data_IF_926321266277
#
_entry.id   IF_926321266277
#
_cell.length_a   1.000
_cell.length_b   1.000
_cell.length_c   1.000
_cell.angle_alpha   90.00
_cell.angle_beta   90.00
_cell.angle_gamma   90.00
#
_symmetry.space_group_name_H-M   'P 1'
#
loop_
_entity.id
_entity.type
_entity.pdbx_description
1 polymer ?
#
# COMPACT_ATOMS: atom_id res chain seq x y z
N UNK A 1 15.87 4.72 10.58
CA UNK A 1 15.22 4.91 8.78
C UNK A 1 13.74 4.69 8.94
N UNK A 2 13.12 5.00 8.32
CA UNK A 2 11.33 5.48 7.82
C UNK A 2 10.87 4.07 7.58
N UNK A 3 9.67 3.96 7.37
CA UNK A 3 9.27 2.77 6.84
C UNK A 3 8.32 2.75 5.89
N UNK A 4 8.38 1.84 5.22
CA UNK A 4 6.70 1.87 4.24
C UNK A 4 6.11 0.47 4.25
N UNK A 5 4.76 0.85 4.79
CA UNK A 5 3.75 -0.02 4.26
C UNK A 5 3.08 -0.24 3.54
N UNK A 6 3.23 -1.24 2.90
CA UNK A 6 1.87 -1.12 1.51
C UNK A 6 1.06 -2.01 1.26
N UNK A 7 -0.02 -1.80 1.15
CA UNK A 7 -1.06 -3.05 1.92
C UNK A 7 -1.79 -3.27 -0.05
N UNK A 8 -2.73 -4.10 -0.30
CA UNK A 8 -3.97 -4.60 -1.25
C UNK A 8 -5.00 -3.95 -0.58
N UNK A 9 -5.71 -4.20 -1.29
CA UNK A 9 -7.40 -3.67 -0.87
C UNK A 9 -8.16 -4.95 -0.80
N UNK A 10 -7.57 -5.97 0.64
CA UNK A 10 -7.52 -7.21 0.88
C UNK A 10 -7.81 -7.17 2.45
N UNK A 11 -9.22 -7.65 2.66
CA UNK A 11 -9.61 -8.01 4.11
C UNK A 11 -9.75 -6.02 4.68
N UNK A 12 -9.53 -5.88 5.73
CA UNK A 12 -9.58 -5.42 7.06
C UNK A 12 -8.21 -4.49 6.39
N UNK A 13 -8.69 -3.47 5.38
CA UNK A 13 -7.69 -2.89 4.47
C UNK A 13 -7.14 -1.78 5.38
N UNK A 14 -8.10 -0.65 6.28
CA UNK A 14 -8.38 0.25 7.12
C UNK A 14 -7.42 -0.37 8.22
N UNK A 15 -7.09 -1.62 8.71
CA UNK A 15 -6.88 -1.58 10.56
C UNK A 15 -5.46 -2.05 10.25
N UNK A 16 -4.57 -2.19 8.88
CA UNK A 16 -2.78 -2.17 9.36
C UNK A 16 -2.48 -1.01 9.87
N UNK A 17 -3.06 0.32 9.19
CA UNK A 17 -2.59 1.57 9.42
C UNK A 17 -3.06 1.85 11.33
N UNK A 18 -4.27 1.37 11.29
CA UNK A 18 -4.01 1.47 12.43
C UNK A 18 -4.01 0.90 13.76
N UNK A 19 -3.29 -0.69 13.45
CA UNK A 19 -2.37 -1.30 14.34
C UNK A 19 -0.91 -0.64 14.60
N UNK A 20 -0.57 -0.02 12.97
CA UNK A 20 0.71 0.57 13.08
C UNK A 20 0.65 1.76 13.99
N UNK A 21 -0.56 2.56 14.32
CA UNK A 21 -0.08 3.63 14.75
C UNK A 21 -0.54 3.57 16.43
N UNK A 22 -1.26 2.50 17.11
CA UNK A 22 -1.45 1.88 18.18
C UNK A 22 -0.03 1.72 18.90
N UNK A 23 0.58 0.61 17.73
CA UNK A 23 2.09 0.28 18.39
C UNK A 23 3.34 0.42 18.08
N UNK A 24 3.36 1.99 17.34
CA UNK A 24 4.44 2.72 16.92
C UNK A 24 4.07 4.01 18.28
N UNK A 25 2.76 4.25 18.66
CA UNK A 25 2.76 5.62 19.39
C UNK A 25 3.04 6.72 17.61
N UNK A 26 3.14 6.50 16.76
CA UNK A 26 3.27 7.36 15.78
C UNK A 26 1.87 7.12 14.71
N UNK A 27 1.58 8.97 13.97
CA UNK A 27 0.74 9.25 13.25
C UNK A 27 1.13 8.23 11.70
N UNK A 28 0.77 7.54 11.01
CA UNK A 28 1.26 6.49 9.68
C UNK A 28 0.53 7.83 8.53
N UNK A 29 1.50 8.14 7.73
CA UNK A 29 1.01 9.14 6.67
C UNK A 29 0.54 8.69 5.90
N UNK A 30 -0.76 8.89 5.02
CA UNK A 30 -1.47 7.63 3.94
C UNK A 30 -1.89 8.98 3.00
N UNK A 31 -2.20 8.69 1.88
CA UNK A 31 -2.30 9.76 0.88
C UNK A 31 -4.20 9.00 0.79
N UNK A 32 -4.54 9.90 0.42
CA UNK A 32 -6.10 9.86 0.40
C UNK A 32 -6.44 10.81 -1.08
N UNK A 33 -7.23 9.98 -1.91
CA UNK A 33 -7.93 10.69 -3.23
C UNK A 33 -8.85 11.52 -2.65
N UNK A 34 -9.27 12.79 -3.39
CA UNK A 34 -10.21 13.76 -3.47
C UNK A 34 -11.75 12.71 -4.07
N UNK A 35 -12.64 12.82 -3.07
CA UNK A 35 -14.04 12.32 -3.24
C UNK A 35 -14.84 13.23 -3.78
N UNK A 36 -15.54 13.02 -4.42
CA UNK A 36 -16.72 13.92 -5.11
C UNK A 36 -17.75 14.53 -4.63
N UNK A 37 -17.83 13.43 -3.15
CA UNK A 37 -19.11 13.81 -2.33
C UNK A 37 -18.03 14.59 -1.21
N UNK A 38 -18.29 15.78 -0.73
CA UNK A 38 -17.74 16.53 0.45
C UNK A 38 -18.36 16.17 1.35
N UNK A 39 -19.61 15.77 2.06
CA UNK A 39 -19.85 15.21 3.26
C UNK A 39 -19.11 13.54 3.31
N UNK A 40 -18.65 12.22 2.58
CA UNK A 40 -18.48 11.33 2.38
C UNK A 40 -16.97 11.72 2.71
N UNK A 41 -15.94 12.81 2.10
CA UNK A 41 -14.96 13.11 2.18
C UNK A 41 -14.59 13.46 3.70
N UNK A 42 -15.28 14.51 4.37
CA UNK A 42 -15.13 14.83 5.60
C UNK A 42 -15.72 13.57 6.30
N UNK A 43 -16.41 13.01 6.58
CA UNK A 43 -16.53 11.97 7.29
C UNK A 43 -15.25 10.62 7.07
N UNK A 44 -14.73 10.64 5.85
CA UNK A 44 -13.52 9.61 5.67
C UNK A 44 -11.94 10.11 6.47
N UNK A 45 -11.95 11.20 5.87
CA UNK A 45 -10.69 12.02 6.46
C UNK A 45 -11.27 11.93 8.46
N UNK A 46 -12.34 12.02 9.17
CA UNK A 46 -12.54 11.78 10.28
C UNK A 46 -12.00 10.65 11.13
N UNK A 47 -12.69 9.84 10.00
CA UNK A 47 -12.75 8.08 10.71
C UNK A 47 -10.82 7.76 10.17
N UNK A 48 -10.35 8.12 9.32
CA UNK A 48 -8.89 7.53 9.03
C UNK A 48 -8.28 8.33 10.28
N UNK A 49 -8.51 10.27 10.24
CA UNK A 49 -7.47 10.92 10.67
C UNK A 49 -7.60 10.79 12.22
N UNK A 50 -8.91 10.73 12.86
CA UNK A 50 -9.30 11.04 13.97
C UNK A 50 -9.45 9.46 15.19
N UNK A 51 -10.29 8.70 14.02
CA UNK A 51 -10.30 7.31 14.63
C UNK A 51 -9.59 6.23 14.50
N UNK A 52 -8.73 6.09 13.37
CA UNK A 52 -7.87 5.00 13.20
C UNK A 52 -6.27 6.03 13.44
N UNK A 53 -6.24 6.72 13.50
CA UNK A 53 -5.12 7.21 14.25
C UNK A 53 -3.81 7.67 12.79
N UNK A 54 -4.42 7.78 11.99
CA UNK A 54 -3.72 8.16 10.38
C UNK A 54 -3.70 9.72 10.34
N UNK A 55 -2.29 9.95 9.95
CA UNK A 55 -2.32 11.27 9.14
C UNK A 55 -2.65 11.45 7.79
N UNK A 56 -3.68 11.90 7.67
CA UNK A 56 -4.25 11.72 5.90
C UNK A 56 -3.66 12.85 5.33
N UNK A 57 -3.36 12.66 4.13
CA UNK A 57 -3.07 13.86 3.04
C UNK A 57 -3.79 14.00 1.90
N UNK A 58 -3.84 15.26 0.85
CA UNK A 58 -4.29 14.55 -0.14
C UNK A 58 -2.92 13.88 -1.24
N UNK A 59 -3.77 13.05 -1.92
CA UNK A 59 -2.90 12.18 -3.18
C UNK A 59 -1.95 12.87 -4.05
N UNK A 60 -2.83 14.17 -4.36
CA UNK A 60 -2.05 15.11 -5.21
C UNK A 60 -0.75 15.63 -4.45
N UNK A 61 0.06 15.65 -5.04
CA UNK A 61 1.35 16.19 -4.51
C UNK A 61 1.75 15.48 -3.07
N UNK A 62 1.33 14.27 -2.70
CA UNK A 62 1.72 13.55 -1.15
C UNK A 62 3.17 13.16 -1.51
N UNK A 63 4.04 12.88 -2.60
CA UNK A 63 5.33 12.15 -2.49
C UNK A 63 6.26 12.65 -1.88
N UNK A 64 6.28 14.30 -1.66
CA UNK A 64 7.19 15.33 -1.42
C UNK A 64 7.09 15.08 0.39
N UNK A 65 5.89 15.20 0.83
CA UNK A 65 5.37 15.08 2.25
C UNK A 65 5.76 13.26 2.59
N UNK A 66 5.41 12.61 2.22
CA UNK A 66 6.31 11.08 1.98
C UNK A 66 7.61 11.09 2.26
N UNK A 67 8.17 11.37 1.21
CA UNK A 67 9.61 11.55 1.07
C UNK A 67 10.10 12.46 2.38
N UNK A 68 9.87 13.32 3.09
CA UNK A 68 10.10 14.27 4.20
C UNK A 68 9.53 13.56 5.38
N UNK A 69 8.65 12.96 5.68
CA UNK A 69 8.22 12.00 6.91
C UNK A 69 8.94 10.71 6.84
N UNK A 70 9.58 9.98 5.79
CA UNK A 70 10.89 9.14 5.68
C UNK A 70 11.37 9.11 5.85
N UNK A 71 12.15 10.61 5.89
CA UNK A 71 13.67 10.96 6.12
C UNK A 71 13.72 11.32 7.53
N UNK A 72 12.30 11.72 8.32
CA UNK A 72 11.89 11.81 9.62
C UNK A 72 12.24 10.79 10.44
N UNK A 73 12.14 9.99 9.77
CA UNK A 73 12.29 7.80 10.38
C UNK A 73 10.39 7.70 10.33
N UNK A 74 9.89 8.29 10.21
CA UNK A 74 8.03 8.28 9.86
C UNK A 74 7.50 7.07 9.62
N UNK A 75 6.49 6.69 9.22
CA UNK A 75 5.75 5.44 8.38
C UNK A 75 5.16 6.01 7.24
N UNK A 76 4.85 5.59 6.40
CA UNK A 76 3.86 5.63 5.09
C UNK A 76 3.03 5.29 5.11
N UNK A 77 1.91 4.60 5.00
CA UNK A 77 0.88 3.84 4.59
C UNK A 77 0.36 3.88 3.15
N UNK A 78 0.23 2.83 2.25
CA UNK A 78 0.25 2.71 0.78
C UNK A 78 -0.64 1.73 0.42
N UNK A 79 -1.83 2.05 -0.34
CA UNK A 79 -2.54 0.96 -1.26
C UNK A 79 -2.42 0.71 -2.72
N UNK A 80 -1.35 -0.38 -2.73
CA UNK A 80 -0.88 0.00 -4.38
C UNK A 80 -1.11 -1.34 -5.32
N UNK A 81 -2.44 -2.41 -5.13
CA UNK A 81 -2.54 -3.11 -6.20
C UNK A 81 -2.99 -2.79 -7.54
N UNK A 82 -3.83 -1.31 -7.31
CA UNK A 82 -4.39 -0.93 -8.33
C UNK A 82 -3.56 0.19 -9.18
N UNK A 83 -3.49 -0.14 -10.60
CA UNK A 83 -2.53 1.13 -11.16
C UNK A 83 -3.45 1.97 -11.62
N UNK A 84 -3.59 3.12 -11.18
CA UNK A 84 -4.91 4.09 -11.66
C UNK A 84 -4.12 4.94 -12.04
N UNK A 85 -3.03 5.18 -12.21
CA UNK A 85 -2.25 6.42 -12.73
C UNK A 85 -1.61 5.83 -14.04
N UNK A 86 -2.01 4.74 -14.33
CA UNK A 86 -1.31 4.45 -16.12
C UNK A 86 0.05 3.96 -16.22
N UNK A 87 1.10 4.82 -14.69
CA UNK A 87 2.25 4.49 -14.48
C UNK A 87 2.71 3.35 -14.17
N UNK A 88 2.33 2.16 -14.37
CA UNK A 88 2.19 0.85 -13.51
C UNK A 88 3.57 0.43 -14.46
N UNK A 89 4.24 -0.64 -13.28
CA UNK A 89 6.03 -1.75 -13.48
C UNK A 89 5.04 -2.70 -13.68
N UNK A 90 5.10 -3.08 -15.12
CA UNK A 90 5.48 -5.04 -15.09
C UNK A 90 5.40 -5.70 -14.26
N UNK A 91 4.52 -6.89 -13.76
CA UNK A 91 4.83 -7.44 -12.88
C UNK A 91 4.38 -8.81 -13.59
N UNK A 92 4.95 -9.97 -12.96
CA UNK A 92 4.03 -11.42 -13.28
C UNK A 92 3.00 -10.72 -11.89
N UNK A 93 1.57 -11.36 -11.84
CA UNK A 93 0.95 -11.70 -10.43
C UNK A 93 -0.08 -12.68 -10.70
N UNK A 94 -0.01 -13.65 -9.88
CA UNK A 94 -0.66 -15.01 -10.26
C UNK A 94 0.09 -15.75 -11.87
N UNK A 95 0.94 -15.49 -12.24
CA UNK A 95 1.34 -16.19 -13.15
C UNK A 95 1.14 -15.44 -14.84
N UNK A 96 0.03 -14.27 -14.12
CA UNK A 96 -0.31 -13.38 -15.36
C UNK A 96 0.48 -11.94 -15.38
N UNK A 97 0.95 -11.42 -16.42
CA UNK A 97 1.44 -10.05 -16.52
C UNK A 97 0.28 -8.70 -16.22
N UNK A 98 0.55 -8.30 -14.91
CA UNK A 98 -0.05 -6.93 -14.76
C UNK A 98 1.03 -6.36 -14.10
N UNK A 99 0.18 -5.13 -13.76
CA UNK A 99 1.37 -3.44 -13.90
C UNK A 99 0.57 -3.28 -12.53
N UNK A 100 1.85 -3.14 -11.71
CA UNK A 100 1.68 -2.48 -9.96
C UNK A 100 2.13 -1.28 -10.31
N UNK A 101 2.04 -0.07 -9.02
CA UNK A 101 2.07 0.94 -9.36
C UNK A 101 3.67 1.30 -9.05
N UNK A 102 3.76 2.20 -9.34
CA UNK A 102 5.78 2.62 -9.42
C UNK A 102 5.93 3.01 -8.13
N UNK A 103 4.96 4.09 -7.57
CA UNK A 103 5.04 5.02 -6.65
C UNK A 103 5.76 4.08 -4.92
N UNK A 104 5.33 2.75 -4.35
CA UNK A 104 5.90 2.55 -3.52
C UNK A 104 7.11 1.74 -3.61
N UNK A 105 7.69 1.04 -4.47
CA UNK A 105 9.16 1.16 -4.74
C UNK A 105 10.36 2.13 -5.16
N UNK A 106 9.25 3.24 -5.50
CA UNK A 106 10.42 4.34 -6.10
C UNK A 106 10.69 5.07 -4.75
N UNK A 107 9.61 5.20 -3.92
CA UNK A 107 9.97 6.02 -2.35
C UNK A 107 10.71 5.18 -1.63
N UNK A 108 10.82 3.56 -1.82
CA UNK A 108 11.25 3.03 -1.41
C UNK A 108 13.48 2.95 -1.79
N UNK A 109 13.42 3.10 -2.88
CA UNK A 109 14.81 3.65 -3.58
C UNK A 109 15.19 4.59 -3.12
N UNK A 110 14.67 5.78 -2.99
CA UNK A 110 14.69 7.24 -3.57
C UNK A 110 15.35 7.45 -1.65
N UNK A 111 14.18 6.87 -0.37
CA UNK A 111 14.24 7.29 0.91
C UNK A 111 15.37 6.52 1.41
N UNK A 112 15.62 5.14 1.18
CA UNK A 112 16.44 3.93 1.59
C UNK A 112 15.61 3.66 2.63
N UNK A 113 14.27 3.97 3.03
CA UNK A 113 13.04 3.01 3.49
C UNK A 113 12.83 1.76 3.65
N UNK A 114 12.71 0.83 5.00
CA UNK A 114 12.26 -0.38 5.18
C UNK A 114 10.92 -0.62 4.16
N UNK A 115 10.64 -1.34 3.22
CA UNK A 115 9.47 -1.81 2.52
C UNK A 115 8.73 -2.90 3.13
N UNK A 116 7.42 -3.32 3.67
CA UNK A 116 6.87 -4.02 3.81
C UNK A 116 5.82 -3.94 3.17
N UNK A 117 4.59 -5.52 2.66
CA UNK A 117 3.75 -5.45 2.49
C UNK A 117 2.83 -6.07 4.22
N UNK A 118 1.75 -5.77 4.02
CA UNK A 118 0.92 -5.91 5.25
C UNK A 118 -0.52 -5.80 4.73
N UNK A 119 -1.21 -6.78 5.38
CA UNK A 119 -2.15 -7.27 5.45
C UNK A 119 -3.04 -7.57 6.41
N UNK A 120 -4.69 -7.57 7.01
CA UNK A 120 -5.15 -7.62 7.84
C UNK A 120 -6.24 -8.34 7.32
N UNK A 121 -6.82 -9.79 7.43
CA UNK A 121 -7.58 -10.55 6.77
C UNK A 121 -8.62 -10.94 8.01
N UNK A 122 -10.07 -11.18 8.02
CA UNK A 122 -10.84 -11.47 8.69
C UNK A 122 -11.29 -12.95 8.87
N UNK A 123 -10.64 -13.25 10.00
CA UNK A 123 -10.84 -15.02 10.17
C UNK A 123 -12.35 -15.18 10.53
N UNK A 124 -12.94 -16.66 11.24
CA UNK A 124 -14.19 -17.22 11.18
C UNK A 124 -14.26 -16.42 12.35
N UNK A 125 -16.08 -16.19 12.92
CA UNK A 125 -16.28 -15.73 14.04
C UNK A 125 -15.71 -14.27 14.81
N UNK A 126 -15.11 -13.39 13.54
CA UNK A 126 -14.85 -12.19 13.16
C UNK A 126 -13.68 -12.39 14.26
N UNK A 127 -13.10 -13.31 14.28
CA UNK A 127 -11.67 -12.61 14.37
C UNK A 127 -10.46 -11.90 13.50
N UNK A 128 -9.69 -11.59 13.17
CA UNK A 128 -8.72 -10.75 12.63
C UNK A 128 -7.44 -10.97 12.84
N UNK A 129 -6.52 -11.75 11.78
CA UNK A 129 -5.57 -12.16 11.65
C UNK A 129 -4.31 -10.44 10.81
N UNK A 130 -3.49 -10.48 11.62
CA UNK A 130 -2.22 -9.27 10.75
C UNK A 130 -1.22 -10.14 9.94
N UNK A 131 -0.89 -9.95 8.86
CA UNK A 131 0.26 -10.35 8.45
C UNK A 131 0.99 -9.47 8.05
N UNK A 132 2.41 -9.47 7.95
CA UNK A 132 3.42 -8.67 7.10
C UNK A 132 4.21 -9.60 6.75
N UNK A 133 4.63 -9.10 5.91
CA UNK A 133 6.26 -9.76 4.64
C UNK A 133 7.20 -7.86 4.75
N UNK A 134 8.41 -8.30 4.98
CA UNK A 134 9.38 -7.40 4.14
C UNK A 134 9.65 -7.54 2.86
N UNK A 135 9.55 -6.54 2.52
CA UNK A 135 10.33 -6.81 0.78
C UNK A 135 11.99 -5.99 0.54
N UNK A 136 12.50 -6.92 0.04
CA UNK A 136 14.12 -6.24 -0.42
C UNK A 136 14.06 -5.26 -1.22
N UNK A 137 15.16 -4.43 -0.60
CA UNK A 137 15.02 -3.15 -1.52
C UNK A 137 16.54 -3.01 -2.35
N UNK A 138 16.85 -3.66 -3.37
CA UNK A 138 17.88 -4.20 -3.83
C UNK A 138 19.22 -2.67 -3.46
N UNK A 139 20.19 -2.60 -3.33
CA UNK A 139 21.17 -1.92 -3.11
C UNK A 139 22.24 -1.27 -4.87
N UNK A 140 22.54 -2.65 -5.44
CA UNK A 140 22.70 -2.45 -6.66
C UNK A 140 21.99 -2.11 -7.63
N UNK A 141 22.42 -1.97 -9.01
CA UNK A 141 21.66 -1.30 -10.68
C UNK A 141 21.06 0.25 -10.05
N UNK A 142 20.57 0.69 -11.09
CA UNK A 142 20.30 1.84 -11.55
C UNK A 142 18.90 2.05 -10.80
N UNK A 143 18.41 3.32 -10.49
CA UNK A 143 17.46 3.46 -9.79
C UNK A 143 15.89 2.94 -10.55
N UNK A 144 15.55 2.33 -11.57
CA UNK A 144 14.43 2.14 -11.97
C UNK A 144 14.56 0.50 -12.43
N UNK A 145 15.66 0.20 -12.05
CA UNK A 145 15.89 -1.45 -12.02
C UNK A 145 15.54 -2.06 -10.71
N UNK A 146 16.36 -1.08 -9.35
CA UNK A 146 16.23 -1.36 -8.09
C UNK A 146 14.57 -1.45 -7.57
N UNK A 147 13.74 -0.65 -8.37
CA UNK A 147 12.59 -0.05 -8.27
C UNK A 147 11.64 -1.22 -9.02
N UNK A 148 11.58 -1.69 -10.03
CA UNK A 148 11.44 -2.70 -10.65
C UNK A 148 11.34 -4.12 -9.52
N UNK A 149 13.18 -4.21 -9.29
CA UNK A 149 13.11 -5.71 -8.46
C UNK A 149 12.25 -5.57 -6.92
N UNK A 150 12.11 -4.21 -6.43
CA UNK A 150 11.52 -3.92 -5.59
C UNK A 150 10.01 -4.40 -5.65
N UNK A 151 9.66 -4.22 -6.69
CA UNK A 151 8.15 -4.45 -6.89
C UNK A 151 8.05 -5.81 -7.89
N UNK A 152 8.92 -6.26 -8.28
CA UNK A 152 8.51 -7.85 -8.03
C UNK A 152 8.59 -8.59 -6.30
N UNK A 153 9.17 -8.32 -5.96
CA UNK A 153 9.11 -8.63 -4.42
C UNK A 153 7.69 -8.48 -3.57
N UNK A 154 7.09 -6.88 -4.10
CA UNK A 154 5.70 -6.50 -3.43
C UNK A 154 4.71 -7.52 -4.46
N UNK A 155 4.83 -7.94 -5.39
CA UNK A 155 4.37 -8.45 -6.56
C UNK A 155 4.21 -10.23 -5.62
N UNK A 156 4.78 -11.16 -5.18
CA UNK A 156 5.41 -12.25 -4.50
C UNK A 156 4.69 -12.11 -3.28
N UNK A 157 4.75 -10.75 -2.60
CA UNK A 157 4.27 -10.55 -1.33
C UNK A 157 2.70 -10.74 -1.17
N UNK A 158 2.45 -10.05 -2.55
CA UNK A 158 1.05 -10.00 -2.52
C UNK A 158 0.24 -11.39 -3.08
N UNK A 159 0.82 -12.23 -3.49
CA UNK A 159 0.55 -13.20 -4.25
C UNK A 159 0.40 -14.50 -3.24
N UNK A 160 1.11 -14.52 -1.93
CA UNK A 160 1.45 -15.08 -0.55
C UNK A 160 0.32 -14.75 0.20
N UNK A 161 0.15 -13.10 0.44
CA UNK A 161 -0.95 -12.63 1.33
C UNK A 161 -2.62 -12.87 0.82
N UNK A 162 -2.73 -12.60 -0.41
CA UNK A 162 -4.21 -13.13 -1.17
C UNK A 162 -4.35 -13.85 -1.51
N UNK A 163 -3.48 -15.05 -1.97
CA UNK A 163 -3.84 -16.82 -1.88
C UNK A 163 -4.51 -17.02 -0.40
N UNK A 164 -4.11 -16.23 0.93
CA UNK A 164 -5.08 -16.58 2.42
C UNK A 164 -6.52 -16.60 2.37
N UNK A 165 -6.46 -15.53 1.69
CA UNK A 165 -8.24 -15.25 1.45
C UNK A 165 -8.63 -14.18 0.18
N UNK A 166 -8.06 -15.03 -0.52
CA UNK A 166 -8.56 -14.03 -2.31
C UNK A 166 -10.21 -13.91 -2.50
N UNK A 167 -11.18 -14.17 -1.70
CA UNK A 167 -12.62 -14.04 -1.85
C UNK A 167 -12.56 -12.30 -0.91
N UNK A 168 -11.92 -11.97 -0.41
CA UNK A 168 -11.44 -10.80 0.52
C UNK A 168 -10.84 -9.79 -0.27
N UNK A 169 -10.37 -10.38 -1.70
CA UNK A 169 -9.95 -8.98 -2.22
C UNK A 169 -10.75 -8.23 -3.30
N UNK A 170 -10.80 -7.15 -2.47
CA UNK A 170 -11.61 -6.15 -3.40
C UNK A 170 -11.29 -5.65 -4.92
N UNK A 171 -11.19 -6.24 -5.93
CA UNK A 171 -10.58 -5.82 -7.39
C UNK A 171 -12.01 -6.04 -8.20
N UNK A 172 -13.47 -6.24 -8.01
CA UNK A 172 -14.36 -6.23 -8.88
C UNK A 172 -14.53 -5.44 -9.38
N UNK A 173 -14.30 -4.22 -9.13
CA UNK A 173 -14.60 -2.61 -10.04
C UNK A 173 -13.49 -1.91 -11.20
N UNK A 174 -12.31 -2.91 -10.92
CA UNK A 174 -10.52 -2.78 -11.22
C UNK A 174 -9.95 -3.73 -11.41
N UNK A 175 -9.91 -4.28 -13.13
CA UNK A 175 -9.47 -4.77 -13.41
C UNK A 175 -7.80 -4.95 -13.70
N UNK A 176 -6.78 -6.35 -12.33
CA UNK A 176 -5.80 -6.18 -12.38
C UNK A 176 -4.66 -6.91 -13.69
N UNK A 177 -5.80 -7.42 -14.73
CA UNK A 177 -4.93 -8.17 -15.52
C UNK A 177 -5.42 -7.41 -17.16
N UNK A 178 -4.92 -6.96 -18.14
CA UNK A 178 -5.32 -6.02 -18.97
C UNK A 178 -6.78 -7.30 -19.84
N UNK A 179 -6.33 -8.62 -19.96
CA UNK A 179 -6.97 -9.51 -20.61
C UNK A 179 -8.39 -9.40 -19.94
N UNK A 180 -8.56 -9.32 -18.86
CA UNK A 180 -10.15 -9.33 -18.38
C UNK A 180 -10.33 -7.75 -19.08
N UNK A 181 -12.28 -8.30 -19.14
CA UNK A 181 -13.10 -7.33 -19.72
C UNK A 181 -13.63 -6.01 -18.29
N UNK A 182 -13.48 -4.85 -18.74
CA UNK A 182 -13.71 -3.76 -17.64
C UNK A 182 -15.21 -3.65 -17.58
#
# INVERSE_FOLDING_TARGET
GGAIFLAAHLGAIELPGSILADRSGMRPVAPMEELGNPVLQRWMLRVRGEGLGLRIIPAQGAAAVMSAELAAGGIVGLVGDRNISGRGVPVSLFGAPARLPIGAGLLAVESGARLFVAAVIREDRGLYTGYIRQVDVPTAGDRMERTRAALVGVAAAFEELISKAPEQWWTLFYPIWDDLPS
#
